data_IF_168449911727
#
_entry.id   IF_168449911727
#
_cell.length_a   1.000
_cell.length_b   1.000
_cell.length_c   1.000
_cell.angle_alpha   90.00
_cell.angle_beta   90.00
_cell.angle_gamma   90.00
#
_symmetry.space_group_name_H-M   'P 1'
#
loop_
_entity.id
_entity.type
_entity.pdbx_description
1 polymer ?
#
# COMPACT_ATOMS: atom_id res chain seq x y z
N UNK A 1 13.85 18.29 -20.92
CA UNK A 1 14.50 16.95 -19.99
C UNK A 1 13.09 16.56 -19.32
N UNK A 2 12.55 15.87 -19.53
CA UNK A 2 11.01 15.61 -19.50
C UNK A 2 11.53 14.41 -18.70
N UNK A 3 11.08 14.74 -17.28
CA UNK A 3 10.84 14.11 -16.07
C UNK A 3 9.75 13.48 -16.81
N UNK A 4 9.02 12.03 -17.08
CA UNK A 4 7.74 11.39 -17.00
C UNK A 4 8.32 10.69 -15.50
N UNK A 5 7.44 11.21 -14.54
CA UNK A 5 7.11 10.70 -13.72
C UNK A 5 6.87 9.14 -13.74
N UNK A 6 7.56 8.08 -13.25
CA UNK A 6 7.14 6.67 -13.46
C UNK A 6 6.08 6.36 -13.00
N UNK A 7 5.05 6.21 -13.47
CA UNK A 7 3.55 5.61 -12.79
C UNK A 7 3.12 4.24 -13.24
N UNK A 8 3.32 3.36 -12.85
CA UNK A 8 3.00 2.40 -13.28
C UNK A 8 1.22 1.92 -12.67
N UNK A 9 0.28 1.15 -13.20
CA UNK A 9 -1.05 0.84 -12.45
C UNK A 9 -0.84 -1.01 -12.98
N UNK A 10 -0.59 -1.40 -12.07
CA UNK A 10 -0.44 -3.18 -12.21
C UNK A 10 -1.17 -3.52 -10.46
N UNK A 11 -1.62 -5.00 -11.29
CA UNK A 11 -1.48 -6.23 -10.31
C UNK A 11 -0.11 -6.39 -9.22
N UNK A 12 -0.04 -6.68 -8.22
CA UNK A 12 1.27 -7.14 -7.32
C UNK A 12 0.70 -8.65 -6.98
N UNK A 13 1.86 -9.44 -7.97
CA UNK A 13 1.90 -10.25 -7.50
C UNK A 13 3.22 -11.75 -6.83
N UNK A 14 2.92 -11.99 -5.30
CA UNK A 14 3.55 -13.31 -4.70
C UNK A 14 4.10 -14.46 -5.32
N UNK A 15 5.43 -14.15 -6.09
CA UNK A 15 5.93 -15.46 -6.93
C UNK A 15 5.62 -17.23 -6.82
N UNK A 16 6.02 -16.54 -5.02
CA UNK A 16 6.08 -18.22 -4.51
C UNK A 16 4.64 -18.50 -4.45
N UNK A 17 3.90 -17.89 -4.36
CA UNK A 17 1.94 -18.54 -4.17
C UNK A 17 1.46 -18.58 -5.33
N UNK A 18 1.49 -17.70 -5.93
CA UNK A 18 0.72 -17.58 -7.17
C UNK A 18 -0.64 -16.17 -6.74
N UNK A 19 -0.38 -15.98 -5.67
CA UNK A 19 -1.41 -15.27 -5.25
C UNK A 19 -1.39 -13.63 -5.70
N UNK A 20 -1.58 -12.75 -5.33
CA UNK A 20 -2.12 -11.10 -5.57
C UNK A 20 -2.35 -10.27 -3.88
N UNK A 21 -1.42 -9.51 -4.11
CA UNK A 21 -1.92 -8.65 -2.93
C UNK A 21 -3.25 -7.91 -2.83
N UNK A 22 -3.75 -7.87 -1.93
CA UNK A 22 -5.15 -6.92 -1.91
C UNK A 22 -5.47 -6.73 -0.62
N UNK A 23 -6.24 -5.66 -0.46
CA UNK A 23 -7.11 -5.16 0.61
C UNK A 23 -7.81 -5.89 1.40
N UNK A 24 -7.83 -5.95 2.76
CA UNK A 24 -8.68 -7.29 3.52
C UNK A 24 -10.02 -6.17 4.05
N UNK A 25 -11.06 -7.40 3.84
CA UNK A 25 -12.37 -6.15 4.44
C UNK A 25 -12.03 -6.23 6.25
N UNK A 26 -11.00 -6.58 6.93
CA UNK A 26 -10.93 -6.18 8.08
C UNK A 26 -9.83 -4.34 8.10
N UNK A 27 -10.46 -3.82 8.61
CA UNK A 27 -10.18 -2.22 8.93
C UNK A 27 -10.47 -1.99 10.32
N UNK A 28 -9.85 -0.69 10.13
CA UNK A 28 -9.94 0.18 12.00
C UNK A 28 -10.36 1.59 11.26
N UNK A 29 -10.67 2.50 11.93
CA UNK A 29 -10.08 4.13 11.74
C UNK A 29 -9.44 4.52 11.07
N UNK A 30 -8.47 4.22 11.08
CA UNK A 30 -7.04 4.60 10.31
C UNK A 30 -6.29 3.69 9.56
N UNK A 31 -6.50 2.32 9.61
CA UNK A 31 -6.05 1.29 8.66
C UNK A 31 -6.85 -0.02 8.74
N UNK A 32 -6.59 0.05 7.35
CA UNK A 32 -7.17 -1.34 6.29
C UNK A 32 -6.17 -2.49 6.39
N UNK A 33 -6.07 -3.90 6.81
CA UNK A 33 -5.18 -4.67 6.43
C UNK A 33 -5.37 -4.97 5.00
N UNK A 34 -4.25 -5.46 4.74
CA UNK A 34 -3.71 -6.77 3.68
C UNK A 34 -3.38 -7.91 3.47
N UNK A 35 -4.40 -8.41 2.49
CA UNK A 35 -4.37 -10.43 2.92
C UNK A 35 -3.84 -10.33 0.99
N UNK A 36 -3.50 -11.76 1.10
CA UNK A 36 -3.44 -12.25 -0.30
C UNK A 36 -5.18 -12.92 -0.70
N UNK A 37 -5.29 -12.50 -1.91
CA UNK A 37 -6.13 -13.68 -3.01
C UNK A 37 -5.88 -13.57 -4.19
N UNK A 38 -6.52 -14.79 -4.71
CA UNK A 38 -6.59 -15.26 -6.35
C UNK A 38 -6.68 -13.95 -7.35
N UNK A 39 -7.76 -13.61 -6.90
CA UNK A 39 -8.12 -12.29 -8.07
C UNK A 39 -7.46 -10.75 -7.54
N UNK A 40 -6.60 -10.47 -8.96
CA UNK A 40 -5.94 -9.13 -8.74
C UNK A 40 -6.72 -8.09 -8.31
N UNK A 41 -6.08 -6.77 -7.73
CA UNK A 41 -6.03 -5.98 -7.21
C UNK A 41 -5.57 -4.84 -8.03
N UNK A 42 -5.87 -3.80 -8.17
CA UNK A 42 -5.05 -2.55 -9.09
C UNK A 42 -4.50 -1.92 -8.25
N UNK A 43 -2.92 -2.26 -7.90
CA UNK A 43 -1.88 -0.79 -7.08
C UNK A 43 -1.01 0.27 -8.46
N UNK A 44 -1.21 1.31 -7.76
CA UNK A 44 -0.44 2.68 -8.53
C UNK A 44 0.67 2.59 -7.56
N UNK A 45 1.45 2.87 -8.55
CA UNK A 45 3.02 2.60 -7.90
C UNK A 45 3.93 3.72 -8.77
N UNK A 46 4.30 5.10 -7.83
CA UNK A 46 5.06 5.70 -8.02
C UNK A 46 5.97 6.36 -7.41
N UNK A 47 6.78 7.11 -8.38
CA UNK A 47 7.79 7.62 -7.18
C UNK A 47 7.59 9.06 -6.29
N UNK A 48 8.45 9.31 -5.36
CA UNK A 48 7.79 10.55 -4.07
C UNK A 48 8.87 10.71 -3.28
N UNK A 49 9.76 12.16 -3.30
CA UNK A 49 11.07 11.87 -2.25
C UNK A 49 11.78 11.17 -2.38
N UNK A 50 12.28 10.46 -3.90
CA UNK A 50 13.57 9.74 -3.90
C UNK A 50 13.01 8.52 -3.73
N UNK A 51 12.15 7.81 -3.43
CA UNK A 51 11.42 6.20 -2.90
C UNK A 51 10.07 6.31 -3.73
N UNK A 52 9.45 5.00 -3.68
CA UNK A 52 8.24 4.14 -4.27
C UNK A 52 7.06 4.68 -3.48
N UNK A 53 5.64 4.87 -3.49
CA UNK A 53 4.75 4.82 -3.17
C UNK A 53 4.25 3.93 -3.62
N UNK A 54 3.11 3.29 -2.95
CA UNK A 54 2.13 2.21 -3.63
C UNK A 54 1.14 2.47 -3.38
N UNK A 55 0.09 2.10 -3.96
CA UNK A 55 -1.14 2.86 -3.19
C UNK A 55 -2.64 2.14 -4.05
N UNK A 56 -3.63 1.53 -3.04
CA UNK A 56 -4.97 0.82 -3.67
C UNK A 56 -5.81 2.03 -4.66
N UNK A 57 -5.80 1.23 -5.72
CA UNK A 57 -6.48 2.20 -7.17
C UNK A 57 -7.75 2.38 -6.06
N UNK A 58 -8.95 1.62 -6.11
CA UNK A 58 -10.19 1.72 -5.92
C UNK A 58 -10.41 2.72 -4.07
N UNK A 59 -9.75 2.04 -2.97
CA UNK A 59 -9.56 2.83 -1.95
C UNK A 59 -8.75 3.96 -1.75
N UNK A 60 -8.22 4.21 -2.69
CA UNK A 60 -6.92 5.48 -2.53
C UNK A 60 -6.47 5.57 -1.28
N UNK A 61 -5.60 4.69 -1.03
CA UNK A 61 -5.52 4.13 0.50
C UNK A 61 -3.30 3.79 0.01
N UNK A 62 -2.66 4.16 0.93
CA UNK A 62 -1.38 3.75 0.74
C UNK A 62 -0.99 2.43 1.42
N UNK A 63 -0.29 1.75 0.51
CA UNK A 63 0.90 0.87 1.47
C UNK A 63 1.78 1.23 2.40
N UNK A 64 1.91 0.73 3.96
CA UNK A 64 2.94 0.81 4.12
C UNK A 64 3.61 0.12 5.79
N UNK A 65 4.69 0.38 6.10
CA UNK A 65 4.98 -0.80 7.18
C UNK A 65 4.68 -0.01 8.46
N UNK A 66 3.79 -0.43 9.01
CA UNK A 66 3.59 -0.14 10.42
C UNK A 66 4.66 -0.72 11.38
N UNK A 67 5.05 1.05 12.00
CA UNK A 67 6.25 1.15 13.01
C UNK A 67 5.73 0.64 14.66
N UNK A 68 4.76 0.75 15.13
CA UNK A 68 4.03 0.45 16.11
C UNK A 68 4.31 -1.09 16.66
N UNK A 69 3.73 -1.65 15.56
CA UNK A 69 3.40 -2.92 16.35
C UNK A 69 4.92 -3.71 16.43
N UNK A 70 6.01 -2.70 15.38
CA UNK A 70 7.47 -3.88 15.45
C UNK A 70 7.98 -3.69 17.01
N UNK A 71 7.74 -2.59 17.68
CA UNK A 71 7.99 -2.54 18.65
C UNK A 71 8.52 -3.90 20.30
N UNK A 72 7.47 -4.52 19.46
CA UNK A 72 7.43 -5.57 20.73
C UNK A 72 7.45 -6.86 20.38
N UNK A 73 8.24 -7.14 19.10
CA UNK A 73 8.89 -8.71 18.73
C UNK A 73 9.02 -8.85 17.14
N UNK A 74 9.26 -8.02 16.67
CA UNK A 74 10.11 -8.15 15.20
C UNK A 74 8.77 -8.46 14.39
N UNK A 75 7.75 -8.41 14.67
CA UNK A 75 6.58 -8.49 13.34
C UNK A 75 6.16 -7.32 12.56
N UNK A 76 7.16 -7.24 11.58
CA UNK A 76 6.54 -6.19 10.64
C UNK A 76 5.32 -6.51 9.78
N UNK A 77 4.10 -5.53 10.23
CA UNK A 77 2.95 -5.69 9.63
C UNK A 77 2.83 -4.38 8.41
N UNK A 78 2.05 -5.05 7.48
CA UNK A 78 1.72 -4.57 6.41
C UNK A 78 0.63 -3.80 6.57
N UNK A 79 0.47 -2.55 6.09
CA UNK A 79 -1.32 -2.24 6.33
C UNK A 79 -1.77 -1.14 4.99
N UNK A 80 -2.63 -0.79 4.83
CA UNK A 80 -3.13 0.27 4.30
C UNK A 80 -3.62 1.43 5.21
N UNK A 81 -2.73 2.34 4.51
CA UNK A 81 -3.15 3.84 5.58
C UNK A 81 -4.23 5.00 4.82
N UNK A 82 -5.44 4.77 5.79
CA UNK A 82 -6.34 5.78 5.15
C UNK A 82 -6.40 6.91 5.54
N UNK A 83 -5.96 8.13 4.31
CA UNK A 83 -5.69 9.53 4.59
C UNK A 83 -7.33 9.99 5.09
N UNK A 84 -6.94 11.24 6.12
CA UNK A 84 -7.92 11.77 6.69
C UNK A 84 -7.93 13.25 5.77
N UNK A 85 -7.08 13.88 5.03
CA UNK A 85 -7.00 14.81 4.34
C UNK A 85 -6.47 14.72 3.21
N UNK A 86 -6.42 15.68 2.05
CA UNK A 86 -5.62 15.42 0.86
C UNK A 86 -4.51 16.31 1.12
N UNK A 87 -4.24 16.21 2.70
CA UNK A 87 -2.67 16.86 2.38
C UNK A 87 -1.53 16.00 2.38
N UNK A 88 -0.49 16.55 1.68
CA UNK A 88 0.72 15.69 1.29
C UNK A 88 1.32 14.85 3.10
N UNK A 89 1.42 15.88 4.08
CA UNK A 89 1.78 14.96 5.05
C UNK A 89 0.97 13.65 5.78
N UNK A 90 -0.82 13.74 5.56
CA UNK A 90 -1.89 12.83 5.71
C UNK A 90 -1.41 11.61 4.71
N UNK A 91 -0.57 11.38 3.80
CA UNK A 91 -0.04 10.13 3.25
C UNK A 91 0.98 9.56 3.92
N UNK A 92 1.58 10.00 4.92
CA UNK A 92 2.62 9.39 5.76
C UNK A 92 2.31 8.93 6.97
#
# INVERSE_FOLDING_TARGET
MFDMSMVFIVPICCLDYGNYLASSKKYDANHRHVTEKENSEQWKIFRSDGNYRIMHVDHNEYLFASYWKTYSGGNNYVYLWIPRTDEESDKW
#
